data_IF_400996985749
#
_entry.id   IF_400996985749
#
_cell.length_a   1.000
_cell.length_b   1.000
_cell.length_c   1.000
_cell.angle_alpha   90.00
_cell.angle_beta   90.00
_cell.angle_gamma   90.00
#
_symmetry.space_group_name_H-M   'P 1'
#
loop_
_entity.id
_entity.type
_entity.pdbx_description
1 polymer ?
#
# COMPACT_ATOMS: atom_id res chain seq x y z
N UNK A 1 21.72 -9.13 19.49
CA UNK A 1 19.86 -9.23 19.15
C UNK A 1 19.62 -8.97 17.51
N UNK A 2 19.38 -10.00 16.84
CA UNK A 2 19.21 -10.05 15.22
C UNK A 2 18.05 -9.29 14.88
N UNK A 3 18.56 -8.55 13.68
CA UNK A 3 17.68 -7.66 13.14
C UNK A 3 16.03 -7.92 12.83
N UNK A 4 15.95 -9.58 12.94
CA UNK A 4 14.47 -9.98 12.80
C UNK A 4 13.23 -9.56 14.08
N UNK A 5 14.28 -9.55 14.84
CA UNK A 5 13.70 -9.24 16.63
C UNK A 5 12.46 -7.67 16.38
N UNK A 6 13.51 -6.74 15.74
CA UNK A 6 12.73 -5.64 15.39
C UNK A 6 12.14 -5.05 14.44
N UNK A 7 12.07 -6.55 13.58
CA UNK A 7 11.11 -6.01 11.73
C UNK A 7 9.38 -7.02 12.40
N UNK A 8 9.72 -7.48 13.60
CA UNK A 8 8.34 -8.13 14.01
C UNK A 8 7.12 -7.28 14.38
N UNK A 9 7.56 -6.53 15.05
CA UNK A 9 6.74 -5.05 15.38
C UNK A 9 6.34 -4.15 14.56
N UNK A 10 7.37 -3.86 13.64
CA UNK A 10 7.06 -2.88 12.30
C UNK A 10 6.02 -3.99 11.62
N UNK A 11 6.47 -5.15 10.96
CA UNK A 11 5.78 -5.73 10.09
C UNK A 11 4.10 -6.21 10.58
N UNK A 12 3.97 -6.08 12.48
CA UNK A 12 2.59 -6.46 12.97
C UNK A 12 1.84 -5.09 12.71
N UNK A 13 2.41 -3.95 12.88
CA UNK A 13 1.70 -2.25 13.18
C UNK A 13 1.52 -2.63 11.26
N UNK A 14 2.26 -2.39 10.30
CA UNK A 14 2.25 -2.62 8.90
C UNK A 14 0.77 -3.41 8.70
N UNK A 15 0.97 -4.67 8.91
CA UNK A 15 -0.07 -5.62 8.66
C UNK A 15 -1.92 -5.24 9.37
N UNK A 16 -1.25 -4.79 10.29
CA UNK A 16 -2.92 -4.26 10.76
C UNK A 16 -3.37 -2.74 9.62
N UNK A 17 -2.45 -1.79 9.84
CA UNK A 17 -2.84 -0.69 8.94
C UNK A 17 -3.19 -1.41 7.61
N UNK A 18 -2.90 -1.92 6.85
CA UNK A 18 -2.61 -2.25 5.37
C UNK A 18 -3.75 -3.38 4.80
N UNK A 19 -4.02 -4.01 5.86
CA UNK A 19 -5.17 -5.30 6.10
C UNK A 19 -6.38 -4.21 5.85
N UNK A 20 -6.52 -2.75 6.75
CA UNK A 20 -7.80 -2.11 6.98
C UNK A 20 -7.53 -1.56 5.89
N UNK A 21 -6.63 -0.74 4.85
CA UNK A 21 -6.93 -0.15 3.94
C UNK A 21 -6.81 -1.06 2.38
N UNK A 22 -6.58 -2.19 2.87
CA UNK A 22 -6.90 -3.02 1.70
C UNK A 22 -8.51 -3.50 1.61
N UNK A 23 -8.95 -3.46 3.00
CA UNK A 23 -10.12 -3.94 2.72
C UNK A 23 -11.01 -3.39 2.37
N UNK A 24 -10.80 -1.90 1.70
CA UNK A 24 -11.61 -1.39 0.76
C UNK A 24 -11.88 -1.65 -0.30
N UNK A 25 -12.80 -1.84 -0.62
CA UNK A 25 -13.14 -2.47 -2.05
C UNK A 25 -12.23 -1.46 -2.85
N UNK A 26 -11.64 -2.63 -3.78
CA UNK A 26 -11.15 -1.77 -5.18
C UNK A 26 -9.10 -1.48 -5.07
N UNK A 27 -9.36 -0.99 -3.70
CA UNK A 27 -7.55 -0.72 -3.19
C UNK A 27 -6.54 -1.82 -3.40
N UNK A 28 -7.21 -2.90 -3.32
CA UNK A 28 -6.36 -4.02 -3.31
C UNK A 28 -6.30 -4.51 -5.14
N UNK A 29 -7.41 -4.32 -6.01
CA UNK A 29 -7.03 -4.04 -7.40
C UNK A 29 -6.35 -3.23 -7.80
N UNK A 30 -6.24 -2.36 -7.68
CA UNK A 30 -5.32 -1.00 -7.73
C UNK A 30 -4.18 -0.97 -7.64
N UNK A 31 -3.72 -1.60 -6.29
CA UNK A 31 -2.02 -1.92 -6.02
C UNK A 31 -1.47 -2.84 -6.91
N UNK A 32 -2.56 -4.16 -7.15
CA UNK A 32 -1.69 -4.87 -7.93
C UNK A 32 -1.66 -4.44 -9.09
N UNK A 33 -2.55 -3.82 -9.83
CA UNK A 33 -2.36 -3.12 -10.99
C UNK A 33 -1.11 -2.05 -11.33
N UNK A 34 -0.81 -1.19 -10.00
CA UNK A 34 0.19 -0.56 -10.40
C UNK A 34 1.85 -1.59 -9.85
N UNK A 35 1.39 -2.12 -8.90
CA UNK A 35 2.59 -3.06 -8.92
C UNK A 35 3.11 -3.82 -10.54
N UNK A 36 2.48 -4.64 -10.78
CA UNK A 36 2.58 -5.11 -12.11
C UNK A 36 3.24 -4.01 -13.05
N UNK A 37 2.43 -3.07 -12.68
CA UNK A 37 3.42 -2.23 -14.55
C UNK A 37 4.71 -1.57 -13.81
N UNK A 38 5.21 -1.62 -12.52
CA UNK A 38 5.61 -0.89 -12.10
C UNK A 38 7.19 -2.25 -11.93
N UNK A 39 7.03 -3.30 -11.20
CA UNK A 39 8.12 -4.20 -11.23
C UNK A 39 7.61 -5.73 -12.25
N UNK A 40 7.04 -5.70 -13.30
CA UNK A 40 6.72 -6.56 -13.83
C UNK A 40 5.21 -7.62 -12.92
N UNK A 41 5.51 -8.53 -13.95
CA UNK A 41 4.34 -10.08 -13.38
C UNK A 41 3.11 -9.33 -13.48
N UNK A 42 2.09 -10.90 -13.00
CA UNK A 42 1.08 -10.46 -13.15
C UNK A 42 0.08 -9.85 -12.17
N UNK A 43 -1.54 -9.21 -12.43
CA UNK A 43 -1.82 -8.95 -11.14
C UNK A 43 -2.43 -9.82 -10.00
N UNK A 44 -2.85 -11.55 -10.64
CA UNK A 44 -3.13 -12.21 -10.25
C UNK A 44 -2.01 -12.73 -9.01
N UNK A 45 -0.82 -13.01 -9.39
CA UNK A 45 0.39 -13.01 -8.79
C UNK A 45 1.17 -12.21 -7.58
N UNK A 46 0.55 -10.77 -8.51
CA UNK A 46 1.01 -9.96 -7.22
C UNK A 46 -0.30 -9.82 -5.69
N UNK A 47 -1.53 -10.30 -6.34
CA UNK A 47 -2.91 -10.72 -5.95
C UNK A 47 -2.59 -11.31 -4.78
N UNK A 48 -1.97 -12.97 -4.95
CA UNK A 48 -1.41 -13.97 -3.91
C UNK A 48 -0.23 -13.82 -3.09
N UNK A 49 0.16 -12.99 -3.86
CA UNK A 49 1.57 -12.50 -3.07
C UNK A 49 1.27 -11.67 -1.59
N UNK A 50 0.50 -10.54 -2.03
CA UNK A 50 0.01 -9.59 -1.13
C UNK A 50 -0.95 -10.69 -0.19
N UNK A 51 -1.80 -11.44 -0.52
CA UNK A 51 -2.56 -12.20 0.71
C UNK A 51 -1.67 -13.23 1.57
N UNK A 52 -0.12 -13.50 0.76
CA UNK A 52 0.53 -14.51 1.80
C UNK A 52 1.25 -13.69 2.72
N UNK A 53 1.67 -12.50 2.40
CA UNK A 53 2.13 -11.57 3.31
C UNK A 53 1.60 -11.16 4.39
N UNK A 54 -0.01 -11.02 4.24
CA UNK A 54 -1.15 -10.30 4.82
C UNK A 54 -1.00 -11.48 5.81
N UNK A 55 -1.48 -13.12 5.60
CA UNK A 55 -1.22 -14.32 6.13
C UNK A 55 -0.28 -14.77 7.25
N UNK A 56 1.16 -13.82 6.64
CA UNK A 56 2.45 -14.05 7.78
C UNK A 56 2.68 -15.65 6.91
N UNK A 57 2.47 -16.15 5.98
CA UNK A 57 3.31 -16.92 5.06
C UNK A 57 4.15 -16.83 4.16
N UNK A 58 4.44 -15.36 4.05
CA UNK A 58 5.44 -14.84 3.06
C UNK A 58 6.06 -14.20 3.91
N UNK A 59 7.64 -13.68 3.91
CA UNK A 59 8.16 -12.54 4.70
C UNK A 59 8.79 -11.83 4.06
N UNK A 60 7.95 -10.63 3.67
CA UNK A 60 8.15 -9.52 2.77
C UNK A 60 9.40 -8.87 2.92
N UNK A 61 10.21 -8.49 1.57
CA UNK A 61 11.18 -7.38 2.07
C UNK A 61 10.83 -6.21 2.30
N UNK A 62 11.75 -5.54 3.30
CA UNK A 62 11.30 -3.95 3.80
C UNK A 62 11.17 -2.73 2.43
N UNK A 63 11.95 -3.15 1.35
CA UNK A 63 11.18 -2.23 0.06
C UNK A 63 10.24 -2.45 -0.35
N UNK A 64 9.55 -3.96 -0.44
CA UNK A 64 8.28 -3.95 -0.74
C UNK A 64 7.50 -3.42 0.26
N UNK A 65 7.50 -3.41 1.49
CA UNK A 65 6.24 -3.00 2.40
C UNK A 65 6.67 -1.56 2.14
N UNK A 66 7.87 -0.79 2.33
CA UNK A 66 7.81 0.52 2.04
C UNK A 66 7.04 1.27 0.51
N UNK A 67 7.28 0.59 -0.23
CA UNK A 67 6.81 0.40 -1.91
C UNK A 67 5.41 0.50 -1.59
N UNK A 68 4.99 -0.51 -0.97
CA UNK A 68 3.41 -0.85 -0.63
C UNK A 68 2.77 0.63 0.32
N UNK A 69 3.16 0.78 1.12
CA UNK A 69 3.07 1.95 1.74
C UNK A 69 2.58 3.26 1.25
N UNK A 70 3.85 3.79 0.56
CA UNK A 70 4.04 4.67 -0.20
C UNK A 70 2.53 4.84 -1.25
N UNK A 71 2.39 3.58 -1.57
CA UNK A 71 1.78 3.72 -2.90
C UNK A 71 0.12 3.65 -2.17
N UNK A 72 -0.48 3.38 -1.01
CA UNK A 72 -1.33 3.35 -0.18
C UNK A 72 -1.79 4.96 0.54
N UNK A 73 -0.79 5.24 0.89
CA UNK A 73 -0.14 6.89 1.57
C UNK A 73 -0.69 7.56 -0.10
N UNK A 74 -0.13 7.49 -1.05
CA UNK A 74 -0.49 8.48 -2.18
C UNK A 74 -1.96 8.32 -2.86
N UNK A 75 -3.01 7.25 -2.66
CA UNK A 75 -4.22 6.98 -2.60
C UNK A 75 -5.29 7.61 -1.88
N UNK A 76 -4.82 7.43 -0.92
CA UNK A 76 -5.38 8.58 0.50
C UNK A 76 -5.52 10.03 0.32
N UNK A 77 -4.61 10.69 -0.61
CA UNK A 77 -4.62 11.89 -0.63
C UNK A 77 -5.63 12.23 -1.47
N UNK A 78 -6.84 12.87 -0.33
CA UNK A 78 -7.99 13.94 -0.66
C UNK A 78 -7.32 14.63 -1.62
N UNK A 79 -7.94 14.94 -3.23
CA UNK A 79 -7.61 15.55 -4.25
C UNK A 79 -7.41 17.23 -3.38
N UNK A 80 -6.41 18.35 -3.18
CA UNK A 80 -6.46 19.52 -2.49
C UNK A 80 -7.82 20.35 -3.18
N UNK A 81 -8.98 20.22 -1.67
CA UNK A 81 -9.77 21.20 -1.74
C UNK A 81 -9.51 22.36 -3.17
N UNK A 82 -10.65 22.41 -4.08
CA UNK A 82 -10.33 23.10 -5.24
C UNK A 82 -10.33 24.44 -4.69
N UNK A 83 -9.43 25.37 -4.50
CA UNK A 83 -9.33 26.64 -3.77
C UNK A 83 -10.30 27.02 -5.35
N UNK A 84 -11.55 27.93 -4.92
CA UNK A 84 -12.25 28.52 -5.37
C UNK A 84 -11.61 29.29 -4.79
N UNK A 85 -10.73 30.11 -5.48
CA UNK A 85 -10.07 31.27 -5.82
C UNK A 85 -11.09 32.01 -6.41
N UNK A 86 -11.92 32.63 -5.38
CA UNK A 86 -12.90 33.72 -6.12
C UNK A 86 -12.22 34.88 -7.14
N UNK A 87 -12.51 35.03 -8.38
CA UNK A 87 -12.45 35.83 -9.15
C UNK A 87 -13.78 36.76 -9.02
N UNK A 88 -13.54 37.58 -7.66
CA UNK A 88 -14.15 38.88 -7.60
C UNK A 88 -13.11 39.79 -8.20
N UNK A 89 -13.88 40.83 -8.70
CA UNK A 89 -13.24 41.54 -9.69
C UNK A 89 -12.85 41.13 -11.35
N UNK A 90 -13.86 41.83 -12.37
CA UNK A 90 -14.27 43.21 -13.14
C UNK A 90 -15.99 43.33 -12.92
#
# INVERSE_FOLDING_TARGET
MSEDAKRKPYLDAWLKRTGRELSVSGRLSELVLILSRKKGGDQDEWRERIQRIMSREQEPCFELLTEIDTLLARQGSKPPPATDDGDLFD
#
